data_IF_756544413769
#
_entry.id   IF_756544413769
#
_cell.length_a   1.000
_cell.length_b   1.000
_cell.length_c   1.000
_cell.angle_alpha   90.00
_cell.angle_beta   90.00
_cell.angle_gamma   90.00
#
_symmetry.space_group_name_H-M   'P 1'
#
loop_
_entity.id
_entity.type
_entity.pdbx_description
1 polymer ?
#
# COMPACT_ATOMS: atom_id res chain seq x y z
N UNK A 1 4.65 -10.99 4.74
CA UNK A 1 6.04 -11.04 5.28
C UNK A 1 6.65 -10.05 4.72
N UNK A 2 6.96 -9.72 3.58
CA UNK A 2 7.89 -8.29 3.40
C UNK A 2 7.67 -7.02 4.53
N UNK A 3 6.74 -6.77 4.92
CA UNK A 3 6.86 -5.71 6.20
C UNK A 3 7.68 -5.80 7.11
N UNK A 4 7.68 -7.03 7.40
CA UNK A 4 8.66 -7.24 8.88
C UNK A 4 10.24 -6.84 8.46
N UNK A 5 10.78 -7.07 7.23
CA UNK A 5 12.36 -6.60 6.67
C UNK A 5 12.02 -5.50 6.08
N UNK A 6 10.96 -4.49 5.72
CA UNK A 6 10.86 -3.30 5.47
C UNK A 6 10.70 -2.15 6.33
N UNK A 7 10.03 -2.13 7.30
CA UNK A 7 9.95 -1.52 8.73
C UNK A 7 11.07 -1.15 9.29
N UNK A 8 12.09 -2.17 9.52
CA UNK A 8 13.56 -1.99 10.36
C UNK A 8 14.80 -1.63 9.22
N UNK A 9 14.00 -1.51 7.94
CA UNK A 9 14.92 -1.20 7.02
C UNK A 9 14.85 0.30 6.88
N UNK A 10 13.54 0.94 6.81
CA UNK A 10 13.22 2.00 6.55
C UNK A 10 13.77 3.17 8.36
N UNK A 11 13.67 2.24 9.34
CA UNK A 11 13.90 2.94 10.63
C UNK A 11 15.40 3.10 10.62
N UNK A 12 16.42 2.23 9.80
CA UNK A 12 17.60 2.36 9.88
C UNK A 12 18.02 3.40 8.93
N UNK A 13 17.59 3.48 7.86
CA UNK A 13 17.74 4.68 7.02
C UNK A 13 17.40 5.87 7.18
N UNK A 14 16.19 5.90 8.20
CA UNK A 14 16.23 7.54 8.57
C UNK A 14 17.26 7.67 9.77
N UNK A 15 17.23 6.84 11.15
CA UNK A 15 18.08 6.83 11.77
C UNK A 15 19.87 7.38 11.48
N UNK A 16 20.12 6.25 10.94
CA UNK A 16 21.79 6.40 10.09
C UNK A 16 22.07 7.08 9.19
N UNK A 17 21.19 7.70 8.33
CA UNK A 17 21.63 8.19 6.81
C UNK A 17 20.90 9.49 6.76
N UNK A 18 19.79 9.38 7.22
CA UNK A 18 18.70 10.91 6.59
C UNK A 18 18.70 11.64 8.17
N UNK A 19 18.98 11.36 8.66
CA UNK A 19 18.61 12.13 9.72
C UNK A 19 19.79 13.05 10.38
N UNK A 20 21.24 12.45 10.36
CA UNK A 20 22.56 13.07 10.16
C UNK A 20 22.42 14.39 9.46
N UNK A 21 22.39 13.31 8.22
CA UNK A 21 22.68 14.21 6.86
C UNK A 21 21.51 15.69 6.70
N UNK A 22 20.50 15.39 7.68
CA UNK A 22 19.07 16.65 7.79
C UNK A 22 19.74 17.16 8.62
N UNK A 23 20.56 17.54 9.90
CA UNK A 23 21.02 18.05 10.83
C UNK A 23 21.94 18.62 10.55
N UNK A 24 22.88 18.12 9.24
CA UNK A 24 24.72 18.34 8.82
C UNK A 24 23.99 19.45 8.03
N UNK A 25 23.12 19.64 6.81
CA UNK A 25 22.66 20.25 5.66
C UNK A 25 20.93 21.81 6.00
N UNK A 26 20.56 20.76 6.86
CA UNK A 26 19.61 22.00 8.05
C UNK A 26 19.53 21.80 8.84
N UNK A 27 20.28 22.91 10.03
CA UNK A 27 20.13 23.25 11.66
C UNK A 27 18.97 23.55 11.99
N UNK A 28 17.93 23.10 12.42
CA UNK A 28 16.70 23.62 12.62
C UNK A 28 16.32 24.31 13.81
N UNK A 29 16.09 25.41 13.89
CA UNK A 29 16.52 26.12 14.88
C UNK A 29 15.11 25.35 16.10
N UNK A 30 16.06 25.03 17.56
CA UNK A 30 15.56 24.06 18.70
C UNK A 30 13.80 25.03 19.04
N UNK A 31 13.90 26.21 18.64
CA UNK A 31 12.63 26.96 18.85
C UNK A 31 11.08 27.06 17.81
N UNK A 32 11.32 26.06 16.99
CA UNK A 32 10.50 25.62 15.93
C UNK A 32 8.96 25.16 16.91
N UNK A 33 8.21 26.00 16.74
CA UNK A 33 7.06 25.89 17.33
C UNK A 33 6.53 24.96 16.54
N UNK A 34 6.55 23.51 16.90
CA UNK A 34 6.14 22.25 16.47
C UNK A 34 4.03 22.21 16.55
N UNK A 35 3.60 22.66 15.74
CA UNK A 35 2.34 22.69 15.63
C UNK A 35 1.52 21.30 15.90
N UNK A 36 1.09 21.27 17.26
CA UNK A 36 0.93 19.82 17.94
C UNK A 36 -0.25 19.10 17.17
N UNK A 37 -0.43 19.70 16.35
CA UNK A 37 -2.09 18.79 15.31
C UNK A 37 -1.98 17.65 15.52
N UNK A 38 -0.59 16.63 16.11
CA UNK A 38 -0.77 15.37 15.02
C UNK A 38 -0.72 13.84 16.23
N UNK A 39 -0.72 14.96 17.27
CA UNK A 39 -0.67 14.28 19.06
C UNK A 39 -1.75 14.57 19.79
N UNK A 40 -2.78 14.43 18.95
CA UNK A 40 -4.45 14.06 19.55
C UNK A 40 -4.38 13.16 20.11
N UNK A 41 -4.13 13.24 21.73
CA UNK A 41 -4.40 12.04 22.72
C UNK A 41 -5.94 11.45 22.75
N UNK A 42 -5.21 10.24 22.67
CA UNK A 42 -6.72 8.76 22.35
C UNK A 42 -7.91 9.32 23.37
N UNK A 43 -8.72 10.00 22.44
CA UNK A 43 -9.91 9.83 23.71
C UNK A 43 -10.27 8.27 24.37
N UNK A 44 -11.03 8.59 25.25
CA UNK A 44 -10.94 6.84 26.32
C UNK A 44 -12.94 6.53 25.70
N UNK A 45 -13.30 8.10 24.73
CA UNK A 45 -14.59 7.30 23.77
C UNK A 45 -14.09 6.39 22.69
N UNK A 46 -13.50 6.95 21.96
CA UNK A 46 -12.41 6.85 20.38
C UNK A 46 -11.52 5.26 21.13
N UNK A 47 -11.01 4.94 21.90
CA UNK A 47 -10.67 3.91 22.38
C UNK A 47 -11.82 2.66 22.96
N UNK A 48 -12.88 2.99 23.50
CA UNK A 48 -13.91 1.93 23.49
C UNK A 48 -14.46 1.36 21.99
N UNK A 49 -14.67 2.45 21.12
CA UNK A 49 -15.06 2.77 19.88
C UNK A 49 -14.43 1.43 18.67
N UNK A 50 -12.67 1.48 19.31
CA UNK A 50 -12.21 0.93 18.64
C UNK A 50 -12.01 -0.62 18.89
N UNK A 51 -12.17 -0.90 20.25
CA UNK A 51 -12.35 -2.49 21.12
C UNK A 51 -13.49 -2.83 20.82
N UNK A 52 -14.60 -2.03 20.26
CA UNK A 52 -16.17 -2.51 19.59
C UNK A 52 -16.06 -2.89 18.14
N UNK A 53 -14.85 -1.86 17.38
CA UNK A 53 -15.09 -2.24 16.23
C UNK A 53 -14.10 -3.30 15.95
N UNK A 54 -13.16 -3.53 16.79
CA UNK A 54 -12.03 -4.98 16.60
C UNK A 54 -12.99 -6.17 16.89
N UNK A 55 -13.97 -6.03 17.83
CA UNK A 55 -15.09 -7.45 18.48
C UNK A 55 -15.95 -7.43 17.22
N UNK A 56 -16.63 -6.39 16.37
CA UNK A 56 -17.41 -6.59 15.51
C UNK A 56 -16.30 -7.41 13.71
N UNK A 57 -15.06 -6.78 14.06
CA UNK A 57 -14.50 -7.54 12.78
C UNK A 57 -14.10 -8.71 13.08
N UNK A 58 -13.72 -9.10 14.44
CA UNK A 58 -13.70 -10.68 14.89
C UNK A 58 -14.62 -11.31 14.51
N UNK A 59 -16.49 -10.98 14.80
CA UNK A 59 -17.24 -11.57 14.91
C UNK A 59 -17.94 -11.78 12.89
N UNK A 60 -17.33 -11.08 12.31
CA UNK A 60 -17.52 -10.71 10.82
C UNK A 60 -16.46 -12.17 10.14
N UNK A 61 -15.19 -12.15 10.82
CA UNK A 61 -14.21 -12.77 10.47
C UNK A 61 -14.66 -14.41 10.62
N UNK A 62 -15.23 -14.27 11.82
CA UNK A 62 -15.67 -15.65 12.64
C UNK A 62 -16.65 -16.28 12.08
N UNK A 63 -17.60 -15.57 11.36
CA UNK A 63 -18.95 -15.47 10.61
C UNK A 63 -18.62 -16.28 9.08
N UNK A 64 -17.37 -15.37 8.65
CA UNK A 64 -17.11 -16.28 7.24
C UNK A 64 -16.52 -17.64 7.50
N UNK A 65 -15.48 -17.63 8.42
CA UNK A 65 -14.79 -19.34 8.69
C UNK A 65 -16.02 -19.97 9.04
N UNK A 66 -16.80 -19.99 9.51
CA UNK A 66 -18.16 -20.96 10.28
C UNK A 66 -19.19 -20.95 8.77
N UNK A 67 -19.11 -19.99 7.80
CA UNK A 67 -19.91 -19.88 6.75
C UNK A 67 -18.89 -20.49 5.36
N UNK A 68 -17.47 -21.04 5.74
CA UNK A 68 -16.71 -21.64 4.93
C UNK A 68 -16.65 -23.11 5.03
N UNK A 69 -16.76 -23.53 6.52
CA UNK A 69 -16.61 -24.80 7.01
C UNK A 69 -17.23 -26.06 6.29
N UNK A 70 -18.56 -25.62 6.18
CA UNK A 70 -19.45 -26.60 5.86
C UNK A 70 -19.22 -27.05 4.30
N UNK A 71 -19.05 -28.49 4.23
CA UNK A 71 -18.43 -29.07 2.62
C UNK A 71 -19.63 -28.63 1.16
N UNK A 72 -20.93 -28.25 1.83
CA UNK A 72 -22.23 -28.21 0.88
C UNK A 72 -22.11 -26.27 0.77
N UNK A 73 -20.24 -25.92 1.58
CA UNK A 73 -20.54 -23.94 1.07
C UNK A 73 -20.59 -22.96 -0.27
N UNK A 74 -21.80 -22.29 -0.62
CA UNK A 74 -22.13 -21.55 -1.68
C UNK A 74 -21.14 -20.92 -2.47
N UNK A 75 -20.28 -20.65 -1.40
CA UNK A 75 -18.96 -20.21 -1.07
C UNK A 75 -17.26 -20.83 -1.51
N UNK A 76 -17.55 -22.23 -1.74
CA UNK A 76 -16.52 -23.36 -1.87
C UNK A 76 -16.73 -23.47 -3.60
N UNK A 77 -15.82 -23.71 -4.76
CA UNK A 77 -15.96 -24.21 -5.47
C UNK A 77 -16.13 -25.92 -5.54
N UNK A 78 -17.21 -25.82 -7.21
CA UNK A 78 -17.82 -27.25 -7.03
C UNK A 78 -16.97 -28.65 -6.81
N UNK A 79 -15.60 -28.37 -6.68
CA UNK A 79 -14.60 -29.42 -6.62
C UNK A 79 -14.67 -29.38 -5.17
N UNK A 80 -15.28 -28.47 -4.35
CA UNK A 80 -14.91 -28.46 -2.53
C UNK A 80 -13.50 -27.86 -2.30
N UNK A 81 -12.66 -26.90 -2.71
CA UNK A 81 -11.69 -26.48 -2.68
C UNK A 81 -11.82 -24.87 -2.70
N UNK A 82 -11.04 -24.14 -2.00
CA UNK A 82 -11.56 -23.18 -0.81
C UNK A 82 -10.44 -22.05 -1.74
N UNK A 83 -9.11 -22.20 -2.28
CA UNK A 83 -8.16 -21.89 -3.21
C UNK A 83 -8.06 -22.09 -4.41
N UNK A 84 -9.26 -22.26 -5.13
CA UNK A 84 -9.75 -22.02 -6.73
C UNK A 84 -10.15 -20.83 -7.20
N UNK A 85 -9.73 -20.12 -8.33
CA UNK A 85 -9.81 -19.29 -8.47
C UNK A 85 -11.44 -19.01 -9.40
N UNK A 86 -11.84 -20.62 -9.46
CA UNK A 86 -13.42 -20.61 -9.91
C UNK A 86 -14.35 -20.48 -8.44
N UNK A 87 -13.55 -20.84 -7.29
CA UNK A 87 -14.52 -20.23 -6.18
C UNK A 87 -15.08 -18.64 -5.97
N UNK A 88 -16.64 -19.35 -5.69
CA UNK A 88 -17.50 -17.77 -5.35
C UNK A 88 -16.91 -16.95 -5.08
N UNK A 89 -15.77 -17.27 -3.68
CA UNK A 89 -15.19 -16.79 -2.41
C UNK A 89 -13.96 -15.51 -3.43
N UNK A 90 -12.69 -16.49 -4.08
CA UNK A 90 -12.11 -15.81 -4.85
C UNK A 90 -12.70 -14.56 -5.94
N UNK A 91 -13.57 -14.55 -6.62
CA UNK A 91 -14.16 -14.05 -7.25
C UNK A 91 -14.88 -12.50 -6.47
N UNK A 92 -15.31 -12.91 -5.13
CA UNK A 92 -16.01 -11.84 -4.24
C UNK A 92 -14.88 -11.04 -3.72
N UNK A 93 -13.49 -11.16 -3.48
CA UNK A 93 -12.72 -11.23 -2.23
C UNK A 93 -12.81 -9.61 -2.67
N UNK A 94 -12.64 -8.41 -3.33
CA UNK A 94 -12.97 -7.24 -3.16
C UNK A 94 -13.94 -6.70 -2.57
N UNK A 95 -15.38 -7.08 -2.94
CA UNK A 95 -16.74 -7.32 -2.62
C UNK A 95 -16.84 -7.10 -0.92
N UNK A 96 -16.12 -8.61 -0.91
CA UNK A 96 -16.01 -8.95 0.83
C UNK A 96 -14.95 -7.75 1.55
N UNK A 97 -14.16 -7.49 1.27
CA UNK A 97 -12.92 -6.47 1.86
C UNK A 97 -14.03 -5.01 1.80
N UNK A 98 -14.66 -4.71 0.84
CA UNK A 98 -15.01 -3.31 1.14
C UNK A 98 -16.14 -3.55 2.20
N UNK A 99 -17.06 -4.91 2.37
CA UNK A 99 -18.28 -5.16 3.32
C UNK A 99 -17.82 -4.74 4.92
N UNK A 100 -16.36 -5.76 5.06
CA UNK A 100 -15.50 -5.82 6.12
C UNK A 100 -15.02 -4.89 6.75
N UNK A 101 -13.99 -3.90 5.89
CA UNK A 101 -14.15 -2.77 5.89
C UNK A 101 -14.78 -1.28 6.16
N UNK A 102 -15.64 -1.64 5.28
CA UNK A 102 -16.81 -0.13 5.56
C UNK A 102 -17.72 -0.97 6.46
N UNK A 103 -17.84 -2.00 6.61
CA UNK A 103 -18.62 -2.57 8.41
C UNK A 103 -18.30 -2.00 9.47
N UNK A 104 -16.94 -2.14 9.43
CA UNK A 104 -15.97 -2.15 10.75
C UNK A 104 -15.86 -0.50 10.70
N UNK A 105 -15.67 0.63 9.86
CA UNK A 105 -15.54 1.61 9.54
C UNK A 105 -16.81 2.62 10.10
N UNK A 106 -17.90 2.32 9.62
CA UNK A 106 -19.21 2.48 10.25
C UNK A 106 -19.32 2.40 11.64
N UNK A 107 -19.07 0.90 12.10
CA UNK A 107 -19.41 0.80 13.74
C UNK A 107 -18.47 1.74 14.41
N UNK A 108 -17.04 2.10 14.16
CA UNK A 108 -16.12 2.70 14.54
C UNK A 108 -16.65 4.48 14.68
N UNK A 109 -17.16 4.58 13.70
CA UNK A 109 -17.67 6.16 13.47
C UNK A 109 -18.59 6.68 14.07
N UNK A 110 -20.08 5.53 14.34
CA UNK A 110 -21.07 5.59 15.36
C UNK A 110 -20.56 5.25 16.39
N UNK A 111 -20.12 4.74 16.73
CA UNK A 111 -19.47 4.31 18.40
C UNK A 111 -18.36 5.64 19.17
N UNK A 112 -17.61 5.97 17.83
CA UNK A 112 -16.70 6.79 18.56
C UNK A 112 -17.84 8.40 18.59
N UNK A 113 -18.91 8.36 18.16
CA UNK A 113 -19.41 9.66 18.24
C UNK A 113 -19.66 10.53 16.87
N UNK A 114 -18.83 10.52 15.63
CA UNK A 114 -18.39 10.80 14.42
C UNK A 114 -19.69 10.91 13.73
N UNK A 115 -19.97 9.56 13.58
CA UNK A 115 -21.65 9.60 13.15
C UNK A 115 -22.69 9.38 14.04
N UNK A 116 -23.99 10.45 14.14
CA UNK A 116 -24.83 10.09 14.99
C UNK A 116 -25.97 9.96 13.80
N UNK A 117 -26.03 11.03 12.58
CA UNK A 117 -27.11 10.92 11.85
C UNK A 117 -26.80 9.63 10.29
N UNK A 118 -27.56 9.19 9.75
CA UNK A 118 -27.20 8.49 8.53
C UNK A 118 -26.11 9.75 7.13
N UNK A 119 -26.80 11.32 7.32
CA UNK A 119 -26.18 12.31 6.68
C UNK A 119 -24.75 12.48 7.27
N UNK A 120 -24.41 11.78 7.94
CA UNK A 120 -22.85 12.53 8.44
C UNK A 120 -22.29 11.73 8.06
N UNK A 121 -22.41 10.42 7.57
CA UNK A 121 -21.80 9.17 6.94
C UNK A 121 -22.26 9.59 5.21
N UNK A 122 -22.94 10.49 4.82
CA UNK A 122 -22.97 10.67 3.28
C UNK A 122 -21.91 11.91 3.41
N UNK A 123 -21.79 13.26 4.34
CA UNK A 123 -21.25 14.06 4.11
C UNK A 123 -19.64 13.54 4.38
N UNK A 124 -18.93 12.49 5.11
CA UNK A 124 -17.66 12.10 5.10
C UNK A 124 -17.67 11.75 3.87
N UNK A 125 -18.24 10.89 2.80
CA UNK A 125 -17.85 10.33 1.67
C UNK A 125 -18.11 11.61 0.39
N UNK A 126 -18.82 12.63 0.84
CA UNK A 126 -18.83 13.96 0.23
C UNK A 126 -17.44 14.62 0.34
N UNK A 127 -16.78 14.94 1.97
CA UNK A 127 -15.50 15.37 1.61
C UNK A 127 -14.22 14.68 1.74
N UNK A 128 -14.47 13.34 2.04
CA UNK A 128 -13.68 12.21 0.72
C UNK A 128 -13.67 12.83 -0.85
N UNK A 129 -14.51 12.41 -0.91
CA UNK A 129 -14.51 13.16 -2.58
C UNK A 129 -13.87 14.19 -3.03
N UNK A 130 -14.06 15.60 -2.14
CA UNK A 130 -13.90 16.55 -2.52
C UNK A 130 -11.92 16.90 -2.53
N UNK A 131 -11.34 16.19 -1.41
CA UNK A 131 -10.12 15.83 -1.50
C UNK A 131 -9.52 15.01 -2.50
N UNK A 132 -9.93 14.30 -2.97
CA UNK A 132 -9.80 13.14 -4.13
C UNK A 132 -10.14 13.97 -5.45
N UNK A 133 -11.43 14.56 -5.80
CA UNK A 133 -11.15 15.41 -7.05
C UNK A 133 -9.93 16.54 -6.86
N UNK A 134 -8.96 16.77 -6.10
CA UNK A 134 -8.24 17.96 -5.81
C UNK A 134 -7.00 16.94 -6.63
N UNK A 135 -6.72 15.68 -5.89
CA UNK A 135 -5.85 14.78 -6.67
C UNK A 135 -6.18 13.97 -8.38
N UNK A 136 -7.66 13.91 -8.57
CA UNK A 136 -8.16 13.96 -9.81
C UNK A 136 -7.87 14.73 -10.98
N UNK A 137 -8.09 15.97 -10.25
CA UNK A 137 -7.64 17.43 -11.08
C UNK A 137 -5.91 17.63 -11.68
N UNK A 138 -5.20 16.91 -10.68
CA UNK A 138 -3.86 17.18 -10.55
C UNK A 138 -3.26 15.79 -11.69
N UNK A 139 -3.71 14.53 -11.24
CA UNK A 139 -3.63 13.68 -12.37
C UNK A 139 -3.93 13.78 -13.35
N UNK A 140 -5.02 14.26 -13.75
CA UNK A 140 -5.57 14.34 -15.33
C UNK A 140 -4.59 14.99 -16.16
N UNK A 141 -3.35 16.01 -15.45
CA UNK A 141 -2.27 16.84 -16.13
C UNK A 141 -1.20 15.93 -16.15
N UNK A 142 -1.25 15.42 -14.39
CA UNK A 142 0.43 14.94 -15.11
C UNK A 142 -0.30 13.43 -15.58
N UNK A 143 -1.61 12.96 -16.70
CA UNK A 143 -1.66 12.04 -17.12
C UNK A 143 -1.36 12.29 -18.52
N UNK A 144 -1.55 13.82 -18.56
CA UNK A 144 -1.23 14.19 -20.14
C UNK A 144 0.21 14.06 -19.90
N UNK A 145 1.09 14.90 -19.00
CA UNK A 145 2.88 14.99 -19.48
C UNK A 145 3.20 13.84 -18.94
N UNK A 146 2.48 12.46 -18.59
CA UNK A 146 3.32 11.07 -18.36
C UNK A 146 2.56 10.65 -20.02
N UNK A 147 1.17 10.82 -20.34
CA UNK A 147 1.11 10.19 -21.84
C UNK A 147 2.14 10.95 -23.14
N UNK A 148 2.36 12.18 -22.86
CA UNK A 148 3.40 12.74 -23.69
C UNK A 148 4.84 11.75 -24.01
N UNK A 149 5.32 11.70 -22.27
CA UNK A 149 5.97 10.87 -22.24
C UNK A 149 6.14 9.33 -22.68
N UNK A 150 4.93 8.79 -22.59
CA UNK A 150 4.38 7.68 -22.36
C UNK A 150 3.95 7.15 -23.95
N UNK A 151 4.69 8.07 -24.99
CA UNK A 151 4.79 7.65 -26.29
C UNK A 151 5.60 6.66 -26.38
N UNK A 152 6.78 6.45 -25.36
CA UNK A 152 7.37 4.92 -25.31
C UNK A 152 6.95 3.48 -24.72
N UNK A 153 6.04 4.01 -24.16
CA UNK A 153 4.95 2.90 -23.44
C UNK A 153 5.85 1.70 -23.03
N UNK A 154 7.56 1.74 -22.86
CA UNK A 154 8.49 0.91 -22.59
C UNK A 154 7.75 0.01 -21.37
N UNK A 155 7.65 0.25 -20.73
CA UNK A 155 6.86 -0.89 -19.28
C UNK A 155 5.69 -1.75 -19.94
N UNK A 156 4.61 -1.13 -20.31
CA UNK A 156 3.53 -1.63 -20.52
C UNK A 156 3.91 -2.72 -21.60
N UNK A 157 4.80 -2.49 -22.71
CA UNK A 157 5.20 -3.44 -23.95
C UNK A 157 6.05 -4.22 -23.75
N UNK A 158 6.79 -3.71 -22.51
CA UNK A 158 8.01 -4.95 -22.13
C UNK A 158 7.17 -5.83 -20.92
N UNK A 159 6.36 -5.81 -20.36
CA UNK A 159 5.21 -6.89 -19.98
C UNK A 159 5.15 -8.31 -20.41
N UNK A 160 4.41 -7.68 -21.62
CA UNK A 160 3.99 -8.91 -22.44
C UNK A 160 5.03 -9.79 -22.94
N UNK A 161 6.41 -9.41 -23.01
CA UNK A 161 6.94 -9.82 -23.87
C UNK A 161 8.33 -10.30 -23.11
N UNK A 162 8.38 -10.00 -21.53
CA UNK A 162 9.54 -10.48 -20.57
C UNK A 162 8.68 -11.95 -19.73
N UNK A 163 7.75 -11.46 -19.55
CA UNK A 163 6.56 -12.68 -19.10
C UNK A 163 7.01 -13.97 -19.73
N UNK A 164 6.32 -14.10 -21.53
CA UNK A 164 6.51 -15.22 -22.00
C UNK A 164 8.46 -15.80 -22.35
N UNK A 165 8.85 -14.31 -22.45
CA UNK A 165 10.70 -14.75 -22.49
C UNK A 165 11.29 -15.69 -20.89
N UNK A 166 11.11 -15.13 -19.83
CA UNK A 166 11.00 -15.54 -18.85
C UNK A 166 10.78 -17.36 -18.52
N UNK A 167 9.36 -17.57 -18.72
CA UNK A 167 8.73 -18.69 -19.15
C UNK A 167 9.65 -19.71 -19.99
N UNK A 168 9.68 -19.11 -21.11
CA UNK A 168 10.73 -20.09 -21.79
C UNK A 168 12.39 -20.55 -21.09
N UNK A 169 12.82 -20.14 -20.33
CA UNK A 169 13.57 -20.15 -19.02
C UNK A 169 13.48 -20.65 -18.04
N UNK A 170 12.58 -21.21 -17.72
CA UNK A 170 11.49 -22.04 -16.94
C UNK A 170 11.15 -21.34 -15.38
N UNK A 171 11.03 -19.41 -15.79
CA UNK A 171 10.71 -18.85 -14.30
C UNK A 171 9.46 -18.58 -14.55
N UNK A 172 8.83 -18.75 -13.69
CA UNK A 172 7.11 -18.73 -12.92
C UNK A 172 6.64 -17.00 -13.71
N UNK A 173 5.62 -16.92 -14.22
CA UNK A 173 5.06 -15.19 -14.69
C UNK A 173 4.49 -14.96 -12.83
N UNK A 174 4.39 -15.91 -12.57
CA UNK A 174 4.37 -15.27 -10.72
C UNK A 174 5.27 -14.52 -10.27
N UNK A 175 6.81 -15.28 -10.42
CA UNK A 175 7.85 -15.02 -9.48
C UNK A 175 7.97 -13.13 -10.75
N UNK A 176 7.90 -13.42 -11.52
CA UNK A 176 8.49 -12.34 -12.68
C UNK A 176 7.27 -11.10 -12.09
N UNK A 177 6.22 -11.00 -11.93
CA UNK A 177 5.50 -10.55 -11.56
C UNK A 177 5.55 -9.77 -10.20
N UNK A 178 6.30 -10.61 -8.88
CA UNK A 178 5.92 -10.19 -7.70
C UNK A 178 7.65 -9.50 -7.68
N UNK A 179 8.44 -9.71 -9.29
CA UNK A 179 9.54 -8.91 -8.98
C UNK A 179 9.58 -7.80 -9.51
N UNK A 180 8.55 -7.56 -10.24
CA UNK A 180 8.40 -6.06 -10.96
C UNK A 180 7.75 -5.23 -10.04
N UNK A 181 6.50 -5.84 -9.19
CA UNK A 181 6.11 -5.05 -7.86
C UNK A 181 7.07 -4.28 -7.27
N UNK A 182 8.01 -5.53 -6.74
CA UNK A 182 9.04 -4.99 -5.92
C UNK A 182 9.56 -3.83 -6.14
N UNK A 183 10.41 -3.99 -7.47
CA UNK A 183 10.88 -2.91 -8.49
C UNK A 183 10.20 -1.33 -8.51
N UNK A 184 8.62 -1.89 -8.97
CA UNK A 184 7.89 -0.57 -8.93
C UNK A 184 7.90 0.19 -7.57
N UNK A 185 7.97 -0.59 -6.64
CA UNK A 185 7.52 -0.02 -5.58
C UNK A 185 8.39 0.94 -4.89
N UNK A 186 9.90 0.19 -5.06
CA UNK A 186 11.29 1.12 -4.77
C UNK A 186 11.38 1.73 -4.91
N UNK A 187 10.92 2.44 -6.39
CA UNK A 187 11.66 3.59 -7.59
C UNK A 187 10.60 4.76 -7.08
N UNK A 188 9.44 4.39 -7.01
CA UNK A 188 8.28 4.95 -6.72
C UNK A 188 8.48 6.10 -5.68
N UNK A 189 9.45 5.87 -4.71
CA UNK A 189 9.65 6.31 -3.54
C UNK A 189 10.52 7.76 -3.85
N UNK A 190 11.33 8.18 -4.99
CA UNK A 190 12.44 8.56 -5.22
C UNK A 190 11.52 9.91 -6.54
N UNK A 191 10.30 9.19 -7.05
CA UNK A 191 10.39 9.68 -8.38
C UNK A 191 8.84 11.21 -8.00
N UNK A 192 9.35 12.17 -8.55
CA UNK A 192 8.61 13.18 -8.56
C UNK A 192 7.61 13.59 -9.13
N UNK A 193 6.95 12.20 -9.52
CA UNK A 193 5.56 12.89 -10.20
C UNK A 193 4.93 11.70 -9.84
N UNK A 194 5.03 11.46 -8.50
CA UNK A 194 3.92 10.94 -7.61
C UNK A 194 2.99 12.24 -7.20
N UNK A 195 1.76 11.75 -7.27
CA UNK A 195 0.14 12.98 -7.23
C UNK A 195 0.66 13.96 -5.65
N UNK A 196 1.57 12.94 -5.09
CA UNK A 196 1.40 13.80 -3.33
C UNK A 196 2.76 14.70 -2.92
N UNK A 197 3.83 14.26 -4.31
CA UNK A 197 4.83 15.17 -4.31
C UNK A 197 4.72 16.68 -3.92
N UNK A 198 3.66 17.44 -4.57
CA UNK A 198 3.59 19.24 -4.30
C UNK A 198 3.39 18.97 -3.22
N UNK A 199 2.35 18.14 -2.38
CA UNK A 199 2.01 18.53 -0.98
C UNK A 199 3.02 18.06 0.07
N UNK A 200 3.92 17.14 0.17
CA UNK A 200 4.69 16.81 0.83
C UNK A 200 5.73 18.34 0.80
N UNK A 201 5.86 18.30 -0.17
CA UNK A 201 6.76 19.83 -0.56
C UNK A 201 6.54 21.15 0.35
N UNK A 202 5.24 21.18 0.09
CA UNK A 202 4.91 22.43 0.95
C UNK A 202 4.60 22.23 2.69
N UNK A 203 4.65 20.78 3.47
CA UNK A 203 4.77 20.94 4.22
C UNK A 203 6.33 20.56 4.92
N UNK A 204 7.33 20.54 3.94
CA UNK A 204 8.79 20.47 4.21
C UNK A 204 9.15 21.74 4.18
N UNK A 205 8.46 23.00 3.36
CA UNK A 205 8.59 24.19 2.91
C UNK A 205 7.99 25.01 4.63
N UNK A 206 7.20 24.20 5.00
CA UNK A 206 6.91 24.95 6.53
C UNK A 206 8.32 24.47 7.53
N UNK A 207 8.76 24.13 7.32
CA UNK A 207 10.05 24.04 8.10
C UNK A 207 11.56 24.70 7.37
N UNK A 208 11.56 23.92 6.45
CA UNK A 208 12.66 24.55 5.35
C UNK A 208 12.23 25.49 4.38
N UNK A 209 12.20 26.65 3.95
CA UNK A 209 11.80 27.42 3.02
C UNK A 209 12.23 27.09 1.00
N UNK A 210 13.75 26.83 2.07
CA UNK A 210 14.45 26.22 0.49
C UNK A 210 14.24 24.81 -0.19
N UNK A 211 13.42 24.04 0.39
CA UNK A 211 13.19 22.85 -0.02
C UNK A 211 12.30 22.36 -1.35
N UNK A 212 13.72 22.47 -2.24
CA UNK A 212 12.47 21.57 -3.68
C UNK A 212 12.36 20.53 -3.77
N UNK A 213 12.27 20.52 -5.15
CA UNK A 213 11.50 18.92 -6.01
C UNK A 213 12.99 17.99 -5.36
N UNK A 214 14.22 18.58 -5.99
CA UNK A 214 15.26 17.94 -6.17
C UNK A 214 15.64 17.92 -4.53
N UNK A 215 15.42 18.70 -3.31
CA UNK A 215 16.37 18.15 -2.52
C UNK A 215 15.27 17.20 -1.63
N UNK A 216 14.04 16.95 -1.66
CA UNK A 216 13.04 15.82 -1.67
C UNK A 216 13.75 14.73 -1.79
N UNK A 217 13.79 14.55 -3.46
CA UNK A 217 13.90 13.46 -3.95
C UNK A 217 15.33 12.89 -4.12
N UNK A 218 16.69 13.72 -3.48
CA UNK A 218 17.73 13.00 -2.93
C UNK A 218 17.61 12.83 -1.99
N UNK A 219 16.95 13.31 -1.16
CA UNK A 219 16.41 12.67 0.40
C UNK A 219 15.73 11.43 0.92
N UNK A 220 15.24 11.19 -0.12
CA UNK A 220 13.99 9.73 -0.64
C UNK A 220 15.16 8.61 -1.51
N UNK A 221 16.23 8.87 -1.79
CA UNK A 221 17.35 8.19 -3.09
C UNK A 221 17.78 6.95 -1.88
N UNK A 222 18.27 7.39 -0.67
CA UNK A 222 18.34 6.44 0.23
C UNK A 222 17.41 5.25 0.73
N UNK A 223 16.13 5.73 0.47
CA UNK A 223 15.20 4.72 1.16
C UNK A 223 15.29 3.70 -0.30
N UNK A 224 14.72 4.17 -1.38
CA UNK A 224 14.78 3.75 -2.96
C UNK A 224 16.02 2.42 -2.99
N UNK A 225 17.02 2.75 -2.72
CA UNK A 225 18.41 1.67 -2.71
C UNK A 225 18.18 0.91 -1.91
N UNK A 226 17.74 1.32 -0.24
CA UNK A 226 17.66 0.37 1.08
C UNK A 226 16.68 -0.97 0.38
N UNK A 227 15.52 -0.01 -0.17
CA UNK A 227 14.29 -0.51 -0.32
C UNK A 227 14.56 -1.77 -1.77
N UNK A 228 15.38 -1.39 -2.25
CA UNK A 228 15.54 -2.17 -3.29
C UNK A 228 16.45 -3.56 -3.18
N UNK A 229 17.32 -3.75 -2.02
CA UNK A 229 18.17 -4.40 -1.88
C UNK A 229 17.50 -5.40 -0.54
N UNK A 230 16.65 -4.83 0.32
CA UNK A 230 15.86 -5.55 1.21
C UNK A 230 15.18 -6.65 0.63
N UNK A 231 13.92 -5.86 0.01
CA UNK A 231 13.15 -6.40 -0.68
C UNK A 231 13.44 -7.39 -1.87
N UNK A 232 14.37 -7.46 -2.90
CA UNK A 232 15.14 -8.11 -3.31
C UNK A 232 15.76 -9.18 -2.42
N UNK A 233 16.57 -9.35 -1.24
CA UNK A 233 16.85 -10.19 -0.48
C UNK A 233 15.47 -11.36 0.05
N UNK A 234 14.68 -10.80 0.40
CA UNK A 234 13.62 -10.92 0.68
C UNK A 234 12.51 -12.04 -0.05
N UNK A 235 13.18 -11.46 -1.62
CA UNK A 235 12.16 -12.37 -2.79
C UNK A 235 13.19 -13.28 -2.89
N UNK A 236 14.61 -13.27 -2.91
CA UNK A 236 15.50 -14.54 -2.66
C UNK A 236 15.41 -15.49 -1.74
N UNK A 237 15.35 -14.94 -0.62
CA UNK A 237 15.03 -15.83 0.77
C UNK A 237 13.60 -16.54 0.32
N UNK A 238 12.56 -16.01 0.09
CA UNK A 238 11.53 -16.96 -0.24
C UNK A 238 11.79 -17.91 -1.21
N UNK A 239 12.41 -17.39 -2.17
CA UNK A 239 12.61 -18.42 -3.37
C UNK A 239 13.78 -20.25 -3.18
N UNK A 240 14.66 -19.47 -2.23
CA UNK A 240 15.58 -20.56 -1.45
C UNK A 240 14.47 -21.20 -0.74
N UNK A 241 13.61 -21.03 -0.10
CA UNK A 241 12.77 -21.34 1.02
C UNK A 241 11.92 -21.88 0.37
N UNK A 242 11.32 -22.12 -0.84
CA UNK A 242 10.39 -22.80 -1.69
C UNK A 242 8.92 -22.54 -0.95
N UNK A 243 9.02 -20.90 -0.64
CA UNK A 243 7.64 -20.08 0.18
C UNK A 243 6.58 -19.78 -0.71
N UNK A 244 5.73 -20.79 -1.47
CA UNK A 244 4.28 -20.13 -2.43
C UNK A 244 4.41 -18.90 -2.37
N UNK A 245 4.77 -18.15 -3.63
CA UNK A 245 4.15 -16.80 -3.60
C UNK A 245 3.21 -16.45 -3.78
N UNK A 246 2.20 -17.68 -3.28
CA UNK A 246 0.38 -17.03 -3.50
C UNK A 246 -0.08 -18.61 -3.85
N UNK A 247 -1.79 -17.91 -3.84
CA UNK A 247 -1.65 -19.54 -3.98
C UNK A 247 -2.03 -20.30 -5.32
N UNK A 248 -1.78 -21.58 -5.19
CA UNK A 248 -0.96 -22.31 -6.58
C UNK A 248 -0.01 -21.23 -7.24
N UNK A 249 1.25 -20.76 -6.57
CA UNK A 249 2.48 -20.25 -7.37
C UNK A 249 3.88 -20.56 -6.95
N UNK A 250 3.87 -21.54 -7.78
CA UNK A 250 4.96 -22.00 -7.95
C UNK A 250 5.72 -21.06 -8.76
N UNK A 251 7.57 -21.08 -8.09
CA UNK A 251 8.77 -20.73 -8.74
C UNK A 251 9.05 -21.14 -9.90
N UNK A 252 9.18 -22.24 -10.44
CA UNK A 252 9.29 -23.17 -11.69
C UNK A 252 8.05 -23.15 -12.56
N UNK A 253 8.42 -22.85 -14.00
CA UNK A 253 7.30 -23.29 -14.40
C UNK A 253 8.06 -24.26 -15.84
N UNK A 254 7.03 -25.06 -15.28
CA UNK A 254 7.36 -26.96 -15.75
C UNK A 254 7.15 -26.46 -17.16
N UNK A 255 8.71 -26.71 -18.00
CA UNK A 255 9.12 -26.80 -19.64
C UNK A 255 7.95 -27.96 -20.32
N UNK A 256 7.15 -27.42 -21.33
CA UNK A 256 6.78 -28.99 -21.96
C UNK A 256 8.17 -29.76 -22.42
#
# INVERSE_FOLDING_TARGET
>A
MATFFVIPACWYVTDKIVEPWLWNMYPLDENLEIENDVNTEISSRENKAFYFASFVLLLMTVGLVLALLPEDSLLRAPDGTLASFKAPIMQSIVALIFIFTGGVGVVYGVASGKFKLPKDFTKSMEDMTHTLVQLVVFYFFAAQFLYAFNASQIGALLAPIFIPMLMGVGISPELTQASFRISDNAVNVVTPMFAFYPLIITYCQKYVKESGIGTLSSMMLPYTVALLIVLTVVLYSMWFLDILLGLQADYLYPRP
#
